data_IF_126752692006
#
_entry.id   IF_126752692006
#
_cell.length_a   1.000
_cell.length_b   1.000
_cell.length_c   1.000
_cell.angle_alpha   90.00
_cell.angle_beta   90.00
_cell.angle_gamma   90.00
#
_symmetry.space_group_name_H-M   'P 1'
#
loop_
_entity.id
_entity.type
_entity.pdbx_description
1 polymer ?
#
# COMPACT_ATOMS: atom_id res chain seq x y z
N UNK A 1 6.14 0.47 -20.00
CA UNK A 1 5.16 0.86 -20.45
C UNK A 1 4.08 0.73 -19.86
N UNK A 2 3.07 2.50 -18.79
CA UNK A 2 1.79 1.87 -17.92
C UNK A 2 1.34 0.56 -18.20
N UNK A 3 1.39 -0.29 -17.20
CA UNK A 3 0.63 -1.26 -16.79
C UNK A 3 -0.63 -0.98 -17.28
N UNK A 4 -1.56 -1.54 -18.25
CA UNK A 4 -2.54 -1.98 -18.93
C UNK A 4 -3.85 -1.55 -17.82
N UNK A 5 -4.78 -0.32 -18.24
CA UNK A 5 -5.86 -0.42 -17.49
C UNK A 5 -7.31 -2.12 -17.53
N UNK A 6 -7.91 -2.14 -16.71
CA UNK A 6 -8.74 -3.11 -17.36
C UNK A 6 -9.87 -3.02 -18.29
N UNK A 7 -9.84 -2.05 -18.93
CA UNK A 7 -10.98 -1.14 -20.28
C UNK A 7 -9.71 -1.33 -21.71
N UNK A 8 -8.90 -1.21 -21.48
CA UNK A 8 -7.98 -1.40 -22.22
C UNK A 8 -7.65 -2.67 -22.77
N UNK A 9 -7.84 -3.84 -21.40
CA UNK A 9 -7.66 -5.38 -21.48
C UNK A 9 -9.23 -5.85 -21.98
N UNK A 10 -9.97 -5.34 -22.16
CA UNK A 10 -10.99 -5.83 -22.50
C UNK A 10 -11.23 -6.31 -23.95
N UNK A 11 -10.36 -5.63 -25.06
CA UNK A 11 -11.13 -5.88 -26.55
C UNK A 11 -9.59 -6.93 -26.32
N UNK A 12 -8.27 -6.80 -25.91
CA UNK A 12 -7.71 -7.80 -26.65
C UNK A 12 -7.85 -9.44 -25.47
N UNK A 13 -8.66 -9.05 -24.35
CA UNK A 13 -9.37 -10.17 -23.89
C UNK A 13 -10.42 -11.08 -24.15
N UNK A 14 -11.24 -10.51 -25.29
CA UNK A 14 -12.13 -10.86 -25.93
C UNK A 14 -11.85 -11.63 -27.31
N UNK A 15 -10.66 -11.12 -27.59
CA UNK A 15 -9.66 -11.38 -29.04
C UNK A 15 -9.12 -12.36 -28.88
N UNK A 16 -8.81 -12.85 -27.60
CA UNK A 16 -7.64 -14.44 -27.05
C UNK A 16 -8.72 -15.30 -27.07
N UNK A 17 -10.10 -15.22 -27.09
CA UNK A 17 -11.09 -16.35 -26.78
C UNK A 17 -11.54 -16.70 -27.97
N UNK A 18 -11.47 -15.75 -29.35
CA UNK A 18 -12.13 -16.23 -31.05
C UNK A 18 -12.32 -17.12 -31.76
N UNK A 19 -11.27 -18.18 -30.82
CA UNK A 19 -11.18 -19.84 -30.72
C UNK A 19 -12.47 -20.27 -30.87
N UNK A 20 -13.24 -20.05 -30.02
CA UNK A 20 -14.19 -20.41 -29.12
C UNK A 20 -14.24 -21.68 -28.34
N UNK A 21 -12.99 -21.60 -27.64
CA UNK A 21 -12.51 -22.94 -26.92
C UNK A 21 -12.68 -22.44 -26.04
N UNK A 22 -12.52 -22.84 -24.62
CA UNK A 22 -12.10 -23.09 -23.21
C UNK A 22 -10.88 -23.03 -22.67
N UNK A 23 -10.66 -21.30 -22.38
CA UNK A 23 -9.63 -21.22 -21.52
C UNK A 23 -9.15 -20.88 -20.40
N UNK A 24 -7.88 -21.58 -19.58
CA UNK A 24 -7.58 -21.41 -18.32
C UNK A 24 -7.64 -19.82 -18.20
N UNK A 25 -8.35 -19.27 -17.30
CA UNK A 25 -7.73 -17.34 -16.54
C UNK A 25 -6.37 -17.54 -16.34
N UNK A 26 -5.62 -18.12 -15.89
CA UNK A 26 -4.28 -17.85 -16.20
C UNK A 26 -3.39 -17.36 -17.35
N UNK A 27 -3.89 -18.51 -18.25
CA UNK A 27 -3.41 -19.08 -19.46
C UNK A 27 -3.70 -17.44 -20.34
N UNK A 28 -4.63 -16.85 -20.58
CA UNK A 28 -5.47 -15.84 -20.57
C UNK A 28 -4.53 -14.31 -19.89
N UNK A 29 -4.22 -14.66 -19.01
CA UNK A 29 -3.18 -13.32 -18.22
C UNK A 29 -2.03 -13.37 -18.77
N UNK A 30 -1.23 -14.70 -18.70
CA UNK A 30 -0.05 -15.06 -19.48
C UNK A 30 0.42 -14.37 -20.77
N UNK A 31 -0.80 -14.58 -21.41
CA UNK A 31 -1.20 -14.61 -23.06
C UNK A 31 -1.09 -13.06 -23.58
N UNK A 32 -2.04 -12.14 -22.68
CA UNK A 32 -2.40 -11.16 -22.42
C UNK A 32 -1.21 -10.17 -22.15
N UNK A 33 -0.12 -10.27 -20.85
CA UNK A 33 0.79 -9.85 -20.44
C UNK A 33 2.13 -9.90 -21.45
N UNK A 34 1.91 -10.56 -22.27
CA UNK A 34 2.73 -10.93 -23.37
C UNK A 34 2.74 -9.62 -24.46
N UNK A 35 1.38 -9.80 -24.86
CA UNK A 35 0.64 -9.05 -26.20
C UNK A 35 0.72 -7.97 -26.07
N UNK A 36 1.29 -7.31 -24.80
CA UNK A 36 1.37 -5.86 -24.02
C UNK A 36 2.68 -5.98 -23.41
N UNK A 37 3.54 -6.68 -23.71
CA UNK A 37 5.23 -6.74 -23.71
C UNK A 37 5.43 -6.19 -21.72
N UNK A 38 4.75 -6.68 -21.26
CA UNK A 38 4.91 -6.56 -19.95
C UNK A 38 6.33 -6.93 -18.91
N UNK A 39 7.10 -6.57 -18.47
CA UNK A 39 8.39 -6.23 -17.77
C UNK A 39 8.07 -7.54 -16.64
N UNK A 40 9.02 -7.86 -15.87
CA UNK A 40 8.99 -8.71 -14.96
C UNK A 40 8.31 -8.04 -13.45
N UNK A 41 9.23 -6.70 -13.77
CA UNK A 41 8.76 -5.45 -12.86
C UNK A 41 7.24 -5.36 -12.64
N UNK A 42 6.84 -5.11 -13.98
CA UNK A 42 5.39 -4.65 -14.01
C UNK A 42 4.46 -6.20 -13.77
N UNK A 43 5.05 -7.06 -14.20
CA UNK A 43 3.95 -8.33 -13.84
C UNK A 43 4.29 -8.62 -12.37
N UNK A 44 5.16 -8.27 -11.68
CA UNK A 44 5.28 -8.27 -10.38
C UNK A 44 4.54 -7.07 -9.10
N UNK A 45 3.95 -6.52 -9.97
CA UNK A 45 3.88 -5.17 -9.44
C UNK A 45 2.31 -5.56 -8.80
N UNK A 46 2.58 -5.69 -7.16
CA UNK A 46 1.27 -5.76 -6.98
C UNK A 46 0.21 -4.12 -6.32
N UNK A 47 -0.77 -4.61 -5.99
CA UNK A 47 -1.38 -3.60 -5.54
C UNK A 47 -1.15 -2.98 -3.79
N UNK A 48 -0.92 -1.75 -3.68
CA UNK A 48 -0.88 -1.47 -1.85
C UNK A 48 -1.41 -2.40 -1.29
N UNK A 49 -2.49 -3.11 -1.17
CA UNK A 49 -2.71 -4.07 0.04
C UNK A 49 -1.88 -5.38 -0.42
N UNK A 50 -0.72 -5.51 -1.22
CA UNK A 50 0.17 -6.54 -0.82
C UNK A 50 -0.65 -8.01 -1.36
N UNK A 51 -1.65 -7.92 -1.66
CA UNK A 51 -2.41 -9.84 -1.95
C UNK A 51 -2.18 -10.02 -3.53
N UNK A 52 -2.57 -8.88 -4.17
CA UNK A 52 -2.84 -9.68 -5.95
C UNK A 52 -1.85 -8.56 -6.59
N UNK A 53 -1.70 -9.24 -8.08
CA UNK A 53 -1.04 -7.90 -8.82
C UNK A 53 -1.66 -7.40 -9.57
N UNK A 54 -1.33 -6.13 -9.93
CA UNK A 54 -1.87 -5.30 -10.41
C UNK A 54 -2.86 -5.84 -11.55
N UNK A 55 -1.78 -6.46 -12.65
CA UNK A 55 -2.20 -6.79 -13.93
C UNK A 55 -3.36 -8.03 -13.94
N UNK A 56 -2.72 -8.88 -12.91
CA UNK A 56 -4.07 -10.11 -12.92
C UNK A 56 -5.32 -9.67 -11.90
N UNK A 57 -5.53 -8.17 -11.25
CA UNK A 57 -6.68 -7.92 -10.70
C UNK A 57 -7.08 -7.38 -11.86
N UNK A 58 -6.84 -6.15 -12.58
CA UNK A 58 -7.22 -5.99 -14.21
C UNK A 58 -7.90 -6.51 -14.96
N UNK A 59 -7.39 -7.65 -15.79
CA UNK A 59 -7.61 -8.37 -16.49
C UNK A 59 -9.06 -9.50 -15.57
N UNK A 60 -8.85 -9.66 -14.25
CA UNK A 60 -9.82 -9.94 -13.33
C UNK A 60 -11.07 -9.47 -13.73
N UNK A 61 -11.04 -8.01 -13.42
CA UNK A 61 -11.90 -6.76 -13.88
C UNK A 61 -13.00 -6.88 -15.51
N UNK A 62 -11.91 -6.96 -15.81
CA UNK A 62 -11.89 -6.67 -17.77
C UNK A 62 -12.88 -8.07 -18.27
N UNK A 63 -12.54 -9.16 -17.56
CA UNK A 63 -13.27 -10.70 -17.39
C UNK A 63 -14.81 -10.45 -16.97
N UNK A 64 -14.97 -9.20 -15.53
CA UNK A 64 -16.35 -9.08 -14.77
C UNK A 64 -16.96 -8.70 -15.45
N UNK A 65 -16.69 -7.56 -16.43
CA UNK A 65 -17.22 -6.19 -17.07
C UNK A 65 -18.26 -7.42 -18.29
N UNK A 66 -16.88 -7.92 -19.16
CA UNK A 66 -17.45 -8.73 -20.11
C UNK A 66 -18.40 -9.63 -19.78
N UNK A 67 -18.36 -10.38 -18.50
CA UNK A 67 -19.30 -11.16 -18.02
C UNK A 67 -20.60 -10.99 -18.11
N UNK A 68 -20.86 -9.76 -17.30
CA UNK A 68 -22.00 -8.52 -17.04
C UNK A 68 -22.58 -8.44 -18.13
N UNK A 69 -21.85 -8.23 -19.05
CA UNK A 69 -22.34 -7.80 -20.47
C UNK A 69 -22.76 -8.96 -21.21
N UNK A 70 -22.58 -9.57 -21.01
CA UNK A 70 -22.66 -11.59 -21.82
C UNK A 70 -21.88 -12.05 -22.89
N UNK A 71 -20.85 -10.79 -22.99
CA UNK A 71 -19.55 -11.24 -24.26
C UNK A 71 -19.26 -12.73 -24.32
N UNK A 72 -19.16 -12.67 -22.68
CA UNK A 72 -18.29 -14.10 -22.01
C UNK A 72 -19.09 -14.78 -21.19
N UNK A 73 -18.80 -16.24 -21.25
CA UNK A 73 -19.39 -17.22 -20.08
C UNK A 73 -18.27 -17.55 -19.37
N UNK A 74 -18.50 -18.46 -18.05
CA UNK A 74 -17.68 -19.04 -17.09
C UNK A 74 -18.65 -20.72 -17.05
N UNK A 75 -17.59 -21.73 -17.79
CA UNK A 75 -18.64 -22.73 -18.00
C UNK A 75 -17.83 -23.88 -16.18
N UNK A 76 -16.47 -23.53 -16.58
CA UNK A 76 -15.90 -23.91 -15.08
C UNK A 76 -15.08 -22.91 -14.32
N UNK A 77 -15.29 -23.31 -13.29
CA UNK A 77 -14.15 -22.54 -11.77
C UNK A 77 -12.72 -22.23 -12.91
N UNK A 78 -12.90 -21.01 -13.01
CA UNK A 78 -11.21 -21.08 -13.82
C UNK A 78 -11.17 -20.55 -15.14
N UNK A 79 -12.23 -20.95 -15.75
CA UNK A 79 -12.18 -21.34 -17.30
C UNK A 79 -13.45 -20.09 -17.92
N UNK A 80 -13.05 -19.83 -18.48
CA UNK A 80 -13.88 -18.92 -19.73
C UNK A 80 -13.67 -18.98 -21.46
N UNK A 81 -15.27 -18.22 -21.57
CA UNK A 81 -15.24 -18.87 -22.95
C UNK A 81 -16.30 -17.66 -23.47
N UNK A 82 -16.14 -17.74 -25.09
CA UNK A 82 -17.21 -16.59 -25.72
C UNK A 82 -17.89 -16.89 -26.15
N UNK A 83 -19.16 -15.99 -25.77
CA UNK A 83 -20.22 -16.28 -26.08
C UNK A 83 -20.47 -16.15 -27.54
N UNK A 84 -22.33 -16.58 -28.04
CA UNK A 84 -22.11 -15.88 -29.67
C UNK A 84 -22.86 -14.20 -29.63
N UNK A 85 -22.84 -13.74 -28.77
CA UNK A 85 -22.82 -12.08 -28.68
C UNK A 85 -21.40 -11.37 -28.53
N UNK A 86 -20.76 -12.03 -27.75
CA UNK A 86 -18.91 -12.02 -27.96
C UNK A 86 -18.42 -12.37 -29.71
N UNK A 87 -18.65 -13.12 -29.82
CA UNK A 87 -18.71 -13.33 -31.33
C UNK A 87 -18.77 -12.16 -32.40
N UNK A 88 -20.01 -11.71 -32.23
CA UNK A 88 -20.76 -10.86 -32.98
C UNK A 88 -20.15 -9.19 -32.35
N UNK A 89 -20.07 -9.03 -31.45
CA UNK A 89 -18.80 -7.75 -31.19
C UNK A 89 -17.65 -7.82 -31.80
N UNK A 90 -17.05 -8.76 -31.79
CA UNK A 90 -15.64 -9.13 -32.69
C UNK A 90 -15.64 -8.90 -33.94
N UNK A 91 -16.95 -9.79 -34.80
CA UNK A 91 -17.10 -9.14 -36.34
C UNK A 91 -17.49 -7.98 -36.45
N UNK A 92 -18.03 -7.26 -35.38
CA UNK A 92 -17.91 -5.52 -36.02
C UNK A 92 -16.69 -4.96 -35.92
N UNK A 93 -15.34 -5.42 -35.45
CA UNK A 93 -14.43 -5.01 -35.01
C UNK A 93 -13.88 -3.71 -34.74
N UNK A 94 -14.76 -3.43 -33.34
CA UNK A 94 -14.54 -2.47 -32.59
C UNK A 94 -13.02 -1.76 -31.94
N UNK A 95 -12.93 -0.32 -32.52
CA UNK A 95 -11.16 -0.05 -31.71
C UNK A 95 -11.01 -0.36 -30.69
N UNK A 96 -12.18 -0.46 -29.90
CA UNK A 96 -11.99 -0.67 -28.58
C UNK A 96 -13.17 -1.23 -27.79
N UNK A 97 -12.70 -1.84 -26.51
CA UNK A 97 -13.93 -2.04 -25.80
C UNK A 97 -14.21 -1.38 -24.53
N UNK A 98 -15.07 -0.48 -24.00
CA UNK A 98 -14.97 0.26 -22.89
C UNK A 98 -15.93 0.08 -21.96
N UNK A 99 -16.44 0.74 -20.97
CA UNK A 99 -17.81 0.64 -19.74
C UNK A 99 -18.76 1.28 -20.88
N UNK A 100 -18.69 2.23 -21.65
CA UNK A 100 -19.19 3.17 -22.63
C UNK A 100 -19.84 2.17 -23.92
N UNK A 101 -19.08 1.62 -24.32
CA UNK A 101 -19.65 0.24 -25.25
C UNK A 101 -20.27 -0.58 -24.83
N UNK A 102 -20.02 -0.80 -23.88
CA UNK A 102 -20.63 -2.50 -22.75
C UNK A 102 -22.08 -1.36 -22.44
N UNK A 103 -21.96 -0.20 -22.21
CA UNK A 103 -23.77 0.45 -21.81
C UNK A 103 -24.38 0.11 -22.81
N UNK A 104 -24.43 -1.01 -24.19
CA UNK A 104 -25.16 -1.25 -25.07
C UNK A 104 -26.16 -2.11 -24.98
N UNK A 105 -25.24 -3.11 -23.94
CA UNK A 105 -26.18 -4.23 -23.96
C UNK A 105 -26.99 -4.23 -22.35
N UNK A 106 -28.41 -4.54 -22.61
CA UNK A 106 -29.37 -4.46 -21.95
C UNK A 106 -28.91 -4.95 -20.28
N UNK A 107 -28.32 -6.21 -19.91
CA UNK A 107 -27.71 -7.28 -18.96
C UNK A 107 -26.56 -6.15 -17.97
N UNK A 108 -25.93 -5.54 -19.14
CA UNK A 108 -25.04 -4.20 -18.66
C UNK A 108 -25.44 -2.91 -18.04
N UNK A 109 -26.22 -2.40 -18.91
CA UNK A 109 -27.12 -1.44 -18.37
C UNK A 109 -27.41 -1.77 -16.88
N UNK A 110 -28.59 -3.02 -16.74
CA UNK A 110 -29.42 -3.22 -16.03
C UNK A 110 -28.68 -3.02 -14.32
N UNK A 111 -27.18 -4.12 -14.46
CA UNK A 111 -26.14 -4.19 -13.59
C UNK A 111 -25.23 -3.21 -13.08
N UNK A 112 -25.23 -1.98 -13.80
CA UNK A 112 -24.92 -0.61 -13.57
C UNK A 112 -26.38 0.24 -13.00
N UNK A 113 -27.16 0.35 -13.37
CA UNK A 113 -28.32 1.27 -12.93
C UNK A 113 -28.93 0.24 -11.74
N UNK A 114 -28.61 -1.27 -11.09
CA UNK A 114 -29.22 -1.28 -10.06
C UNK A 114 -29.08 -0.15 -8.89
N UNK A 115 -30.47 0.20 -8.58
CA UNK A 115 -30.29 1.60 -7.78
C UNK A 115 -28.97 1.86 -7.00
N UNK A 116 -28.32 2.79 -7.43
CA UNK A 116 -27.51 4.00 -6.38
C UNK A 116 -29.36 4.80 -5.97
N UNK A 117 -29.09 4.80 -4.43
CA UNK A 117 -29.86 6.24 -4.18
C UNK A 117 -29.08 7.19 -4.16
N UNK A 118 -29.87 8.65 -4.84
CA UNK A 118 -29.32 9.59 -5.45
C UNK A 118 -27.55 10.17 -5.56
N UNK A 119 -27.08 10.20 -6.92
CA UNK A 119 -26.68 11.23 -7.23
C UNK A 119 -26.89 11.82 -8.54
N UNK A 120 -27.92 12.69 -8.51
CA UNK A 120 -27.81 14.11 -9.16
C UNK A 120 -26.57 14.58 -9.12
N UNK A 121 -25.77 15.08 -10.10
CA UNK A 121 -24.56 16.33 -9.68
C UNK A 121 -23.25 15.74 -9.31
N UNK A 122 -22.52 15.65 -9.89
CA UNK A 122 -21.23 16.79 -10.06
C UNK A 122 -20.51 16.19 -11.27
N UNK A 123 -19.84 16.84 -12.01
CA UNK A 123 -19.04 16.73 -13.37
C UNK A 123 -17.57 16.26 -13.31
N UNK A 124 -17.46 15.58 -14.28
CA UNK A 124 -16.01 15.45 -14.53
C UNK A 124 -14.58 15.60 -13.84
N UNK A 125 -14.20 14.23 -13.97
CA UNK A 125 -13.25 13.58 -13.84
C UNK A 125 -12.74 12.68 -14.58
N UNK A 126 -12.47 12.62 -16.00
CA UNK A 126 -12.20 11.41 -16.60
C UNK A 126 -11.10 10.45 -15.61
N UNK A 127 -10.51 10.73 -14.75
CA UNK A 127 -9.35 10.03 -14.06
C UNK A 127 -9.53 8.64 -13.41
N UNK A 128 -11.11 8.78 -12.82
CA UNK A 128 -11.67 7.71 -11.84
C UNK A 128 -12.01 6.17 -12.89
N UNK A 129 -12.30 6.21 -13.97
CA UNK A 129 -12.67 5.45 -15.38
C UNK A 129 -12.33 4.39 -15.21
N UNK A 130 -11.26 4.75 -15.05
CA UNK A 130 -10.05 3.53 -15.59
C UNK A 130 -9.45 2.72 -14.37
N UNK A 131 -9.70 2.85 -12.91
CA UNK A 131 -9.62 2.44 -11.73
C UNK A 131 -10.23 1.26 -11.63
N UNK A 132 -10.28 0.01 -11.11
CA UNK A 132 -10.84 -0.46 -10.41
C UNK A 132 -11.57 -0.29 -8.97
N UNK A 133 -12.44 -0.43 -8.65
CA UNK A 133 -13.31 -0.75 -7.81
C UNK A 133 -12.27 -0.54 -6.60
N UNK A 134 -11.56 -2.01 -6.26
CA UNK A 134 -10.58 -1.63 -5.00
C UNK A 134 -9.16 -0.78 -4.92
N UNK A 135 -9.12 -0.25 -6.65
CA UNK A 135 -8.28 0.85 -6.76
C UNK A 135 -8.13 1.87 -6.65
N UNK A 136 -10.06 2.27 -6.50
CA UNK A 136 -10.43 3.45 -5.97
C UNK A 136 -10.50 3.40 -4.87
N UNK A 137 -10.69 2.54 -3.97
CA UNK A 137 -10.57 2.24 -2.22
C UNK A 137 -9.31 2.55 -1.62
N UNK A 138 -8.47 1.73 -2.35
CA UNK A 138 -7.11 1.65 -2.37
C UNK A 138 -6.55 3.44 -2.53
N UNK A 139 -6.61 4.04 -3.63
CA UNK A 139 -5.99 5.26 -3.67
C UNK A 139 -6.79 6.37 -2.45
N UNK A 140 -7.81 6.06 -2.38
CA UNK A 140 -8.96 7.13 -1.16
C UNK A 140 -8.11 6.75 0.12
N UNK A 141 -7.71 5.52 0.13
CA UNK A 141 -7.66 5.14 1.65
C UNK A 141 -5.86 6.07 1.70
N UNK A 142 -5.11 5.62 0.96
CA UNK A 142 -3.54 6.05 0.93
C UNK A 142 -3.90 7.88 0.91
N UNK A 143 -4.87 7.97 0.28
CA UNK A 143 -4.73 9.88 0.71
C UNK A 143 -5.79 10.26 2.14
N UNK A 144 -6.38 9.71 2.25
CA UNK A 144 -6.56 9.83 3.82
C UNK A 144 -5.75 9.37 5.01
N UNK A 145 -4.64 8.36 4.18
CA UNK A 145 -3.77 8.09 5.62
C UNK A 145 -2.29 9.27 5.54
N UNK A 146 -2.35 9.85 4.15
CA UNK A 146 -1.11 10.83 4.27
C UNK A 146 -1.86 11.84 4.93
N UNK A 147 -2.81 12.42 4.33
CA UNK A 147 -3.87 13.76 5.32
C UNK A 147 -3.58 13.57 6.80
N UNK A 148 -3.84 12.30 7.37
CA UNK A 148 -3.70 11.85 9.00
C UNK A 148 -2.30 11.99 8.98
N UNK A 149 -1.52 11.29 8.44
CA UNK A 149 0.06 11.52 9.25
C UNK A 149 0.15 12.67 8.85
N UNK A 150 0.23 13.88 8.38
CA UNK A 150 0.50 15.17 8.26
C UNK A 150 -0.02 15.44 8.91
N UNK A 151 -1.36 15.69 9.41
CA UNK A 151 -2.11 15.60 10.94
C UNK A 151 -1.01 15.94 11.93
N UNK A 152 -1.22 14.57 12.10
CA UNK A 152 -0.07 14.00 13.30
C UNK A 152 1.10 14.41 13.89
N UNK A 153 1.64 15.01 12.37
CA UNK A 153 3.38 15.61 12.38
C UNK A 153 3.24 16.48 13.46
N UNK A 154 2.10 17.53 12.65
CA UNK A 154 1.60 18.78 13.44
C UNK A 154 1.11 18.62 14.85
N UNK A 155 0.55 17.97 15.49
CA UNK A 155 0.13 17.46 16.71
C UNK A 155 1.19 17.83 17.73
N UNK A 156 1.98 16.32 17.04
CA UNK A 156 3.27 15.84 18.13
C UNK A 156 4.19 17.27 17.86
N UNK A 157 4.87 18.11 17.08
CA UNK A 157 5.77 19.22 16.92
C UNK A 157 4.94 20.31 17.76
N UNK A 158 3.34 20.06 18.09
CA UNK A 158 3.11 21.43 19.16
C UNK A 158 3.47 20.66 20.70
N UNK A 159 3.67 19.54 20.72
CA UNK A 159 3.60 19.08 22.19
C UNK A 159 4.89 19.31 22.79
N UNK A 160 5.07 19.21 24.38
CA UNK A 160 6.30 19.86 24.69
C UNK A 160 7.64 18.60 24.57
N UNK A 161 9.09 18.67 24.65
CA UNK A 161 9.97 17.72 24.10
C UNK A 161 9.81 16.47 24.99
N UNK A 162 9.59 16.52 26.32
CA UNK A 162 9.38 15.71 27.07
C UNK A 162 8.19 14.65 26.65
N UNK A 163 7.45 15.19 25.93
CA UNK A 163 6.17 14.11 25.50
C UNK A 163 6.76 13.70 24.44
N UNK A 164 7.42 14.22 23.35
CA UNK A 164 8.10 13.49 22.21
C UNK A 164 9.18 12.58 22.78
N UNK A 165 9.64 12.73 23.64
CA UNK A 165 10.70 11.60 24.19
C UNK A 165 9.69 10.19 24.50
N UNK A 166 8.64 10.18 25.11
CA UNK A 166 7.92 9.88 25.51
C UNK A 166 6.65 8.65 24.51
N UNK A 167 6.30 9.32 23.74
CA UNK A 167 5.95 8.79 22.35
C UNK A 167 6.65 8.32 21.24
N UNK A 168 7.93 8.30 21.26
CA UNK A 168 8.72 7.36 20.57
C UNK A 168 9.32 6.11 21.84
N UNK A 169 9.01 6.40 23.11
CA UNK A 169 9.43 5.05 23.50
C UNK A 169 8.02 4.48 23.44
N UNK A 170 6.90 4.84 23.55
CA UNK A 170 5.56 4.57 23.03
C UNK A 170 5.20 3.60 21.83
N UNK A 171 6.33 4.40 20.86
CA UNK A 171 5.87 3.64 19.48
C UNK A 171 7.32 2.89 19.59
N UNK A 172 8.17 2.57 20.25
CA UNK A 172 9.17 1.31 19.53
C UNK A 172 8.81 0.54 20.80
N UNK A 173 8.00 0.62 21.40
CA UNK A 173 7.53 -0.87 22.27
C UNK A 173 6.43 -1.26 21.40
N UNK A 174 5.50 -0.74 21.06
CA UNK A 174 4.40 -1.03 20.43
C UNK A 174 4.48 -1.38 19.04
N UNK A 175 5.99 -1.44 18.11
CA UNK A 175 6.31 -2.26 17.53
C UNK A 175 7.19 -3.22 18.09
N UNK A 176 7.19 -3.83 19.80
CA UNK A 176 7.70 -4.92 20.08
C UNK A 176 9.54 -5.10 20.06
N UNK A 177 9.66 -3.81 20.76
CA UNK A 177 10.85 -3.39 21.26
C UNK A 177 10.57 -3.48 22.71
N UNK A 178 11.52 -3.58 23.54
CA UNK A 178 11.88 -3.20 24.73
C UNK A 178 11.61 -4.72 25.92
N UNK A 179 12.00 -5.67 25.16
CA UNK A 179 11.49 -6.76 26.01
C UNK A 179 10.15 -6.80 26.89
N UNK A 180 10.78 -7.07 28.24
CA UNK A 180 9.15 -7.82 29.32
C UNK A 180 8.56 -6.07 29.72
N UNK A 181 7.24 -5.72 29.74
CA UNK A 181 6.62 -4.68 30.67
C UNK A 181 7.60 -3.83 31.76
N UNK A 182 8.43 -4.35 32.64
CA UNK A 182 9.08 -4.26 33.48
C UNK A 182 10.39 -3.47 33.32
N UNK A 183 10.69 -3.96 32.20
CA UNK A 183 12.23 -3.37 31.42
C UNK A 183 11.64 -2.28 30.15
N UNK A 184 10.83 -1.87 30.14
CA UNK A 184 10.22 -0.72 29.05
C UNK A 184 10.51 0.43 29.77
N UNK A 185 10.34 0.88 31.48
CA UNK A 185 10.38 1.90 32.32
C UNK A 185 11.84 1.95 32.30
N UNK A 186 13.06 1.24 32.15
CA UNK A 186 14.44 2.02 32.26
C UNK A 186 14.26 2.20 30.94
N UNK A 187 13.95 2.76 29.64
CA UNK A 187 13.89 3.71 28.25
C UNK A 187 14.24 4.87 28.86
N UNK A 188 13.84 5.16 30.27
CA UNK A 188 13.44 6.85 29.92
C UNK A 188 13.86 7.14 31.32
N UNK A 189 15.52 7.79 31.41
CA UNK A 189 15.91 8.39 32.53
C UNK A 189 17.02 7.93 32.37
N UNK A 190 18.58 8.16 31.71
CA UNK A 190 19.44 8.60 32.29
C UNK A 190 20.12 9.96 31.26
N UNK A 191 18.94 10.68 31.52
CA UNK A 191 19.63 12.27 30.57
C UNK A 191 20.66 12.72 31.65
N UNK A 192 21.57 12.91 30.65
CA UNK A 192 23.44 13.41 30.91
C UNK A 192 24.59 12.84 30.09
N UNK A 193 24.71 12.41 29.15
CA UNK A 193 25.64 12.09 28.31
C UNK A 193 25.45 12.31 27.28
N UNK A 194 25.94 13.32 26.34
CA UNK A 194 26.85 13.31 24.78
C UNK A 194 25.80 12.78 23.79
N UNK A 195 24.68 12.95 23.70
CA UNK A 195 23.57 13.16 22.66
C UNK A 195 22.71 11.70 22.48
N UNK A 196 22.33 11.27 23.85
CA UNK A 196 21.38 9.87 23.92
C UNK A 196 20.47 10.38 24.46
N UNK A 197 19.60 9.88 24.40
CA UNK A 197 17.57 10.51 24.93
C UNK A 197 17.45 9.02 25.71
N UNK A 198 17.50 8.09 25.29
CA UNK A 198 17.11 6.94 25.42
C UNK A 198 17.88 5.52 25.12
N UNK A 199 17.83 4.71 25.71
CA UNK A 199 18.16 3.36 25.27
C UNK A 199 16.81 1.86 25.78
N UNK A 200 16.76 1.26 24.38
CA UNK A 200 15.94 0.01 24.38
C UNK A 200 16.34 -1.39 24.39
N UNK A 201 15.78 -2.31 24.38
CA UNK A 201 16.56 -3.36 24.57
C UNK A 201 15.61 -4.08 23.03
N UNK A 202 16.38 -4.49 22.07
CA UNK A 202 16.54 -4.96 20.41
C UNK A 202 15.95 -6.09 20.51
N UNK A 203 15.74 -6.91 21.64
CA UNK A 203 14.97 -8.16 21.64
C UNK A 203 14.46 -8.70 23.32
N UNK A 204 13.42 -9.69 23.22
CA UNK A 204 13.00 -9.86 24.75
C UNK A 204 14.22 -10.26 25.59
N UNK A 205 15.24 -11.01 25.27
CA UNK A 205 16.48 -11.51 26.15
C UNK A 205 17.20 -10.42 27.16
N UNK A 206 17.38 -9.26 25.77
CA UNK A 206 18.19 -7.85 26.04
C UNK A 206 19.05 -8.17 25.67
N UNK A 207 19.75 -9.13 25.12
CA UNK A 207 21.25 -9.43 24.79
C UNK A 207 21.64 -8.20 23.75
N UNK A 208 20.83 -7.74 22.79
CA UNK A 208 20.92 -6.45 22.08
C UNK A 208 20.35 -4.87 22.42
N UNK A 209 20.79 -3.69 22.34
CA UNK A 209 20.44 -3.17 22.93
C UNK A 209 20.49 -1.64 21.63
N UNK A 210 19.53 -1.07 21.74
CA UNK A 210 19.92 0.28 20.95
C UNK A 210 19.32 1.42 21.70
N UNK A 211 20.37 2.19 20.69
CA UNK A 211 20.31 3.47 21.78
C UNK A 211 19.81 4.15 20.72
N UNK A 212 18.66 5.37 21.61
CA UNK A 212 17.41 6.37 20.55
C UNK A 212 17.87 7.90 20.85
N UNK A 213 17.64 8.49 19.59
CA UNK A 213 17.68 9.94 19.73
C UNK A 213 16.53 10.47 19.45
N UNK A 214 16.16 11.32 19.47
CA UNK A 214 14.90 11.71 19.49
C UNK A 214 14.81 13.13 19.27
N UNK A 215 14.83 13.74 18.10
CA UNK A 215 14.82 15.57 18.56
C UNK A 215 13.44 16.17 17.41
N UNK A 216 12.83 17.11 18.06
CA UNK A 216 11.60 18.06 17.69
C UNK A 216 12.75 18.83 17.43
N UNK A 217 12.51 18.58 16.03
CA UNK A 217 12.99 19.83 14.69
C UNK A 217 12.17 20.44 14.08
N UNK A 218 12.33 21.70 13.88
CA UNK A 218 11.59 22.33 12.39
C UNK A 218 12.51 21.96 11.09
N UNK A 219 13.50 22.37 10.92
CA UNK A 219 14.49 22.56 9.64
C UNK A 219 15.11 21.17 9.81
N UNK A 220 15.48 20.17 8.27
CA UNK A 220 15.78 18.85 7.93
C UNK A 220 17.35 18.81 9.16
N UNK A 221 17.09 17.70 9.61
CA UNK A 221 18.60 17.41 10.19
C UNK A 221 19.96 17.11 9.15
N UNK A 222 21.23 17.73 9.93
CA UNK A 222 21.94 17.60 9.34
C UNK A 222 23.30 16.39 9.41
N UNK A 223 24.15 16.60 8.61
CA UNK A 223 25.44 15.45 8.58
C UNK A 223 25.82 15.79 10.27
N UNK A 224 25.98 16.58 10.72
CA UNK A 224 27.14 16.81 11.89
C UNK A 224 25.71 16.67 13.06
N UNK A 225 24.95 16.39 13.01
CA UNK A 225 23.86 16.03 14.04
C UNK A 225 24.27 14.26 14.26
N UNK A 226 24.10 13.44 13.18
CA UNK A 226 24.38 12.39 12.92
C UNK A 226 26.07 11.40 13.07
N UNK A 227 26.77 12.53 12.69
CA UNK A 227 28.29 12.57 13.60
C UNK A 227 28.18 12.64 14.63
N UNK A 228 27.17 13.48 15.26
CA UNK A 228 27.29 13.75 16.95
C UNK A 228 27.38 12.81 16.99
N UNK A 229 25.69 11.47 17.15
CA UNK A 229 25.01 10.79 17.48
C UNK A 229 25.97 9.25 17.46
N UNK A 230 25.82 9.25 16.42
CA UNK A 230 27.59 8.05 15.64
C UNK A 230 29.05 8.26 16.85
N UNK A 231 29.34 9.35 17.26
CA UNK A 231 30.54 9.34 18.23
C UNK A 231 29.86 9.40 19.82
N UNK A 232 28.71 9.34 19.83
CA UNK A 232 28.29 8.90 21.26
C UNK A 232 28.12 6.92 21.00
N UNK A 233 27.19 6.68 20.14
CA UNK A 233 27.55 5.35 20.14
C UNK A 233 28.45 5.05 20.34
N UNK A 234 29.95 5.25 19.86
CA UNK A 234 31.21 4.69 19.38
C UNK A 234 31.81 4.57 20.85
N UNK A 235 31.89 5.65 22.00
CA UNK A 235 31.70 6.13 23.24
C UNK A 235 31.44 4.93 23.81
N UNK A 236 29.66 4.37 23.82
CA UNK A 236 29.49 3.48 24.81
C UNK A 236 29.64 2.06 24.25
N UNK A 237 30.30 2.15 23.09
CA UNK A 237 31.17 0.38 22.42
C UNK A 237 29.55 0.03 21.83
N UNK A 238 28.89 0.77 21.15
CA UNK A 238 27.24 0.80 21.08
C UNK A 238 27.24 0.05 18.85
N UNK A 239 26.69 -0.67 18.68
CA UNK A 239 26.41 -0.96 17.12
C UNK A 239 25.24 -0.16 16.43
N UNK A 240 24.63 0.01 17.38
CA UNK A 240 22.69 0.02 16.97
C UNK A 240 22.16 1.45 17.20
N UNK A 241 21.54 2.14 16.40
CA UNK A 241 20.94 3.75 16.63
C UNK A 241 19.44 3.59 15.84
N UNK A 242 19.07 4.51 16.77
CA UNK A 242 17.75 4.86 16.37
C UNK A 242 17.89 6.53 16.57
N UNK A 243 17.97 7.24 15.03
CA UNK A 243 17.51 8.71 15.04
C UNK A 243 16.26 8.99 14.52
N UNK A 244 15.61 9.72 15.60
CA UNK A 244 14.52 10.32 15.24
C UNK A 244 13.85 11.54 15.29
N UNK A 245 13.39 12.11 13.95
CA UNK A 245 13.56 13.64 14.15
C UNK A 245 11.52 14.17 13.70
N UNK A 246 10.99 15.36 13.71
CA UNK A 246 9.88 15.46 13.81
C UNK A 246 10.12 16.02 12.36
N UNK A 247 11.04 16.12 11.72
CA UNK A 247 11.65 16.97 10.28
C UNK A 247 11.97 15.96 9.64
N UNK A 248 13.15 16.37 8.62
CA UNK A 248 13.64 15.12 7.53
C UNK A 248 15.05 15.53 7.78
N UNK A 249 15.47 14.21 6.73
CA UNK A 249 16.92 14.52 7.20
C UNK A 249 17.78 15.24 5.48
N UNK A 250 18.95 15.77 5.66
CA UNK A 250 19.92 16.13 4.32
C UNK A 250 20.45 14.94 3.87
N UNK A 251 20.09 14.96 2.70
CA UNK A 251 21.15 13.85 1.55
C UNK A 251 22.11 13.77 2.49
N UNK A 252 23.20 14.27 2.91
CA UNK A 252 24.20 14.06 2.94
C UNK A 252 24.31 13.27 4.73
N UNK A 253 22.73 13.42 5.54
CA UNK A 253 22.97 13.06 6.74
C UNK A 253 22.19 11.01 6.56
N UNK A 254 21.51 11.28 5.20
CA UNK A 254 21.52 9.78 5.08
C UNK A 254 22.56 8.98 4.44
N UNK A 255 23.48 9.88 3.83
CA UNK A 255 24.33 9.21 2.67
C UNK A 255 25.43 8.68 4.08
N UNK A 256 25.62 9.48 4.77
CA UNK A 256 27.06 9.22 6.33
C UNK A 256 26.06 8.16 6.74
N UNK A 257 24.49 8.26 7.46
CA UNK A 257 24.43 7.34 7.95
C UNK A 257 24.61 5.98 7.18
N UNK A 258 24.63 5.86 5.83
CA UNK A 258 24.42 4.32 5.48
C UNK A 258 25.66 4.06 5.16
N UNK A 259 26.88 5.35 5.34
CA UNK A 259 28.31 4.55 5.08
C UNK A 259 29.33 4.01 6.27
N UNK A 260 28.71 4.19 7.59
CA UNK A 260 29.62 4.36 8.48
C UNK A 260 28.92 2.66 9.56
N UNK A 261 30.24 2.55 10.24
CA UNK A 261 30.22 1.10 10.57
C UNK A 261 28.73 0.66 11.40
N UNK A 262 28.46 1.64 11.94
CA UNK A 262 27.55 1.60 12.99
C UNK A 262 26.21 1.64 12.45
N UNK A 263 25.36 0.82 12.79
CA UNK A 263 23.59 0.89 12.08
C UNK A 263 22.95 1.89 12.55
N UNK A 264 22.86 3.05 12.19
CA UNK A 264 22.07 3.98 12.80
C UNK A 264 20.70 4.02 11.25
N UNK A 265 19.71 3.44 12.25
CA UNK A 265 18.49 3.67 11.04
C UNK A 265 17.69 4.99 11.73
N UNK A 266 17.69 6.14 10.83
CA UNK A 266 16.59 7.45 10.85
C UNK A 266 15.20 7.08 10.31
N UNK A 267 14.82 7.91 11.31
CA UNK A 267 13.25 7.94 10.79
C UNK A 267 12.40 9.60 11.32
N UNK A 268 11.94 9.57 9.74
CA UNK A 268 12.17 11.49 9.79
C UNK A 268 10.23 11.43 10.28
N UNK A 269 10.02 12.46 10.27
CA UNK A 269 8.59 13.14 10.62
C UNK A 269 6.98 12.34 9.91
N UNK A 270 7.91 11.87 8.62
CA UNK A 270 6.67 10.98 7.77
C UNK A 270 6.62 9.83 7.93
N UNK A 271 7.67 9.24 8.04
CA UNK A 271 7.81 7.79 8.62
C UNK A 271 7.76 7.56 10.03
N UNK A 272 7.89 8.52 10.75
CA UNK A 272 7.62 8.22 12.04
C UNK A 272 5.73 8.51 12.12
N UNK A 273 5.09 9.35 11.34
CA UNK A 273 3.31 9.23 11.46
C UNK A 273 2.70 8.33 11.13
N UNK A 274 4.07 7.87 9.84
CA UNK A 274 3.03 6.54 9.35
C UNK A 274 3.46 5.04 10.05
N UNK A 275 4.41 5.18 11.30
CA UNK A 275 4.32 4.28 12.25
C UNK A 275 3.37 4.22 13.67
N UNK A 276 3.51 5.58 13.42
CA UNK A 276 2.09 5.64 14.49
C UNK A 276 0.50 5.63 14.64
N UNK A 277 0.40 5.42 12.91
CA UNK A 277 -0.95 5.18 12.28
C UNK A 277 -0.61 3.65 12.36
N UNK A 278 0.08 2.42 12.13
CA UNK A 278 0.32 1.38 11.53
C UNK A 278 0.69 0.50 13.21
N UNK A 279 0.54 1.37 14.29
CA UNK A 279 0.94 0.42 15.59
C UNK A 279 -0.06 1.56 16.59
N UNK A 280 -1.27 2.16 16.10
CA UNK A 280 -2.17 2.50 17.09
C UNK A 280 -1.28 3.59 18.01
N UNK A 281 -0.81 4.25 17.58
CA UNK A 281 -0.04 5.62 18.60
C UNK A 281 -0.74 6.54 18.54
N UNK A 282 -1.18 7.69 19.39
CA UNK A 282 -2.26 8.97 19.14
C UNK A 282 -2.98 8.95 17.96
N UNK A 283 -4.09 7.56 17.52
CA UNK A 283 -4.71 7.27 16.78
C UNK A 283 -5.73 6.29 16.97
N UNK A 284 -6.92 6.41 16.66
CA UNK A 284 -8.10 5.38 17.38
C UNK A 284 -9.20 5.31 16.08
N UNK A 285 -9.48 4.23 15.71
CA UNK A 285 -10.51 3.66 14.79
C UNK A 285 -11.52 4.43 14.70
N UNK A 286 -11.57 5.14 13.80
CA UNK A 286 -12.74 6.03 13.66
C UNK A 286 -14.39 4.85 12.91
N UNK A 287 -13.81 4.29 12.06
CA UNK A 287 -14.59 3.41 11.42
C UNK A 287 -13.93 2.38 10.61
N UNK A 288 -14.69 1.11 10.19
CA UNK A 288 -13.89 -0.23 9.84
C UNK A 288 -14.87 -0.80 8.69
N UNK A 289 -14.15 -0.40 7.12
CA UNK A 289 -15.11 -1.37 6.14
C UNK A 289 -14.18 -2.51 5.67
N UNK A 290 -15.43 -3.48 5.60
CA UNK A 290 -14.74 -5.17 5.41
C UNK A 290 -14.93 -5.70 3.98
N UNK A 291 -14.13 -5.79 3.38
CA UNK A 291 -14.48 -6.74 1.66
C UNK A 291 -14.49 -7.71 1.88
N UNK A 292 -16.00 -8.20 1.38
CA UNK A 292 -15.91 -10.09 1.36
C UNK A 292 -15.77 -10.35 -0.02
N UNK A 293 -15.46 -11.78 -0.17
CA UNK A 293 -15.23 -12.18 -1.47
C UNK A 293 -15.71 -13.40 -1.03
N UNK A 294 -16.52 -14.18 -2.14
CA UNK A 294 -17.10 -15.30 -2.03
C UNK A 294 -15.60 -16.37 -1.65
N UNK A 295 -16.07 -17.42 -0.72
CA UNK A 295 -15.26 -18.01 -0.45
C UNK A 295 -15.52 -19.84 -1.18
N UNK A 296 -15.08 -19.90 -2.52
CA UNK A 296 -14.92 -20.82 -3.33
C UNK A 296 -14.57 -22.15 -2.32
N UNK A 297 -13.94 -22.42 -1.44
CA UNK A 297 -13.92 -23.86 -0.98
C UNK A 297 -14.49 -24.34 -0.20
N UNK A 298 -15.78 -23.58 0.56
CA UNK A 298 -16.97 -23.60 1.20
C UNK A 298 -18.07 -24.46 -0.02
N UNK A 299 -17.73 -24.03 -1.17
CA UNK A 299 -18.54 -23.92 -2.62
C UNK A 299 -18.47 -25.38 -3.02
N UNK A 300 -16.99 -25.78 -3.16
CA UNK A 300 -16.91 -27.11 -3.59
C UNK A 300 -17.22 -28.21 -2.63
N UNK A 301 -18.29 -28.73 -3.71
CA UNK A 301 -19.07 -29.86 -3.34
C UNK A 301 -17.49 -31.20 -3.58
N UNK A 302 -17.70 -32.04 -2.74
CA UNK A 302 -16.74 -32.92 -2.57
C UNK A 302 -17.39 -34.05 -4.13
#
# INVERSE_FOLDING_TARGET
MPIPDFQTVMLPLLKSLKDGQEHQMREIIEKLAQEFNLTDEERKALLPSGQQFIFDNRVGWARTYLKKAGLIDTPLKGYIKITDRGRQVLEQSPPEITINYLRQFKEFKEWISAPKMDREQQGKEPTKENLTPEEVIESAYKELREDLASELIKKVKSCSPSFFERLVVDLLLAMGYGGSRKDAGMAIGRSGDEGIDGIIKGDKLGLDVVYIQAKRWENPVSRPEIQKFAGALMGKKAKKGIFITTSSFSKDAIEYADKIESKIVLIDGETLAQLMIDHDIGVSNYMIYTLKKIDNDYFSEE
#
